data_IF_267440033487
#
_entry.id   IF_267440033487
#
_cell.length_a   1.000
_cell.length_b   1.000
_cell.length_c   1.000
_cell.angle_alpha   90.00
_cell.angle_beta   90.00
_cell.angle_gamma   90.00
#
_symmetry.space_group_name_H-M   'P 1'
#
loop_
_entity.id
_entity.type
_entity.pdbx_description
1 polymer ?
#
# COMPACT_ATOMS: atom_id res chain seq x y z
N UNK A 1 -30.68 25.06 48.23
CA UNK A 1 -30.83 24.73 47.21
C UNK A 1 -31.04 23.60 46.68
N UNK A 2 -32.52 22.94 46.02
CA UNK A 2 -32.55 21.77 45.50
C UNK A 2 -32.13 21.52 43.90
N UNK A 3 -31.77 20.70 43.99
CA UNK A 3 -30.89 20.20 42.09
C UNK A 3 -32.26 19.66 42.28
N UNK A 4 -32.70 20.13 40.88
CA UNK A 4 -33.63 18.90 40.56
C UNK A 4 -33.54 17.69 39.82
N UNK A 5 -33.66 16.88 40.86
CA UNK A 5 -33.35 15.11 40.37
C UNK A 5 -33.51 14.90 38.74
N UNK A 6 -34.30 15.06 38.05
CA UNK A 6 -34.94 14.83 36.73
C UNK A 6 -34.03 15.20 36.07
N UNK A 7 -33.03 16.60 35.72
CA UNK A 7 -31.99 17.39 35.25
C UNK A 7 -30.59 16.22 35.23
N UNK A 8 -30.35 15.74 36.71
CA UNK A 8 -29.45 15.07 36.81
C UNK A 8 -29.28 13.71 36.30
N UNK A 9 -30.72 13.25 36.22
CA UNK A 9 -31.01 11.45 35.38
C UNK A 9 -30.21 12.09 33.80
N UNK A 10 -30.63 13.12 33.27
CA UNK A 10 -30.61 13.36 31.76
C UNK A 10 -29.21 13.57 31.43
N UNK A 11 -28.72 14.54 32.04
CA UNK A 11 -27.03 14.07 32.01
C UNK A 11 -26.57 13.40 31.71
N UNK A 12 -26.98 12.23 32.80
CA UNK A 12 -25.78 10.69 33.11
C UNK A 12 -25.94 10.17 31.57
N UNK A 13 -27.51 10.02 30.84
CA UNK A 13 -27.56 9.23 29.95
C UNK A 13 -27.05 9.69 28.58
N UNK A 14 -26.88 10.95 28.70
CA UNK A 14 -25.94 11.69 27.29
C UNK A 14 -24.37 11.16 26.98
N UNK A 15 -23.64 11.41 28.86
CA UNK A 15 -22.32 11.44 29.14
C UNK A 15 -21.77 9.82 28.45
N UNK A 16 -22.68 8.92 28.89
CA UNK A 16 -22.58 7.31 28.56
C UNK A 16 -22.86 7.32 27.44
N UNK A 17 -23.44 7.89 26.30
CA UNK A 17 -23.54 7.60 24.62
C UNK A 17 -22.32 8.40 24.44
N UNK A 18 -21.65 9.52 24.94
CA UNK A 18 -20.41 9.95 24.48
C UNK A 18 -18.96 8.98 24.83
N UNK A 19 -19.12 8.40 25.74
CA UNK A 19 -18.01 7.80 25.87
C UNK A 19 -17.46 6.16 25.25
N UNK A 20 -18.49 5.71 24.11
CA UNK A 20 -18.38 4.74 23.24
C UNK A 20 -17.67 5.56 21.93
N UNK A 21 -16.44 5.99 22.43
CA UNK A 21 -15.66 5.76 20.85
C UNK A 21 -15.17 4.57 20.22
N UNK A 22 -16.25 3.76 19.52
CA UNK A 22 -16.20 2.80 18.97
C UNK A 22 -15.25 2.61 17.86
N UNK A 23 -13.82 2.21 18.42
CA UNK A 23 -13.23 2.08 17.42
C UNK A 23 -13.44 0.88 16.78
N UNK A 24 -13.84 1.21 15.32
CA UNK A 24 -14.78 0.96 14.67
C UNK A 24 -13.70 -0.52 13.93
N UNK A 25 -11.72 -0.59 14.10
CA UNK A 25 -11.52 -1.82 14.28
C UNK A 25 -10.97 -2.43 15.30
N UNK A 26 -10.94 -3.43 15.32
CA UNK A 26 -10.43 -4.47 16.65
C UNK A 26 -8.94 -5.16 16.48
N UNK A 27 -8.07 -5.09 17.06
CA UNK A 27 -6.63 -5.93 16.75
C UNK A 27 -6.91 -7.15 17.17
N UNK A 28 -6.42 -7.76 15.87
CA UNK A 28 -6.25 -9.07 15.98
C UNK A 28 -7.13 -10.09 15.15
N UNK A 29 -7.91 -8.98 14.57
CA UNK A 29 -9.11 -8.61 13.56
C UNK A 29 -9.06 -8.41 12.11
N UNK A 30 -9.10 -7.07 12.21
CA UNK A 30 -8.91 -6.27 11.34
C UNK A 30 -7.77 -5.71 10.61
N UNK A 31 -6.68 -5.60 12.33
CA UNK A 31 -5.30 -4.99 12.21
C UNK A 31 -4.61 -6.09 13.18
N UNK A 32 -3.37 -5.73 12.78
CA UNK A 32 -2.64 -6.48 13.93
C UNK A 32 -1.24 -5.36 14.27
N UNK A 33 -0.58 -4.98 15.68
CA UNK A 33 0.04 -4.95 15.88
C UNK A 33 1.49 -5.32 15.67
N UNK A 34 2.41 -4.54 14.51
CA UNK A 34 3.90 -5.10 14.23
C UNK A 34 4.74 -5.39 15.50
N UNK A 35 5.35 -6.66 16.05
CA UNK A 35 6.02 -6.79 16.95
C UNK A 35 7.45 -5.87 16.84
N UNK A 36 7.70 -5.93 15.74
CA UNK A 36 8.80 -5.38 14.89
C UNK A 36 8.38 -4.19 14.12
N UNK A 37 8.00 -3.02 14.66
CA UNK A 37 7.61 -2.09 13.82
C UNK A 37 8.70 -1.60 12.38
N UNK A 38 8.49 -0.82 11.99
CA UNK A 38 9.04 -0.97 10.17
C UNK A 38 9.95 0.49 10.64
N UNK A 39 11.06 0.84 10.81
CA UNK A 39 11.53 2.28 11.14
C UNK A 39 11.53 3.32 10.05
N UNK A 40 11.63 4.59 10.74
CA UNK A 40 11.21 5.64 9.98
C UNK A 40 10.10 5.68 8.73
N UNK A 41 8.73 4.96 9.14
CA UNK A 41 7.42 4.62 8.49
C UNK A 41 6.37 5.55 9.06
N UNK A 42 6.48 6.44 10.50
CA UNK A 42 5.86 7.07 10.49
C UNK A 42 5.01 8.71 9.86
N UNK A 43 3.64 8.15 9.82
CA UNK A 43 2.55 9.09 9.08
C UNK A 43 2.82 8.71 7.82
N UNK A 44 2.72 7.10 7.50
CA UNK A 44 2.86 6.08 6.54
C UNK A 44 2.34 5.45 5.94
N UNK A 45 1.74 4.50 4.88
CA UNK A 45 0.99 3.96 4.40
C UNK A 45 1.47 2.97 3.83
N UNK A 46 2.45 1.82 3.56
CA UNK A 46 3.16 0.73 3.60
C UNK A 46 2.39 -0.50 2.51
N UNK A 47 2.25 -0.15 1.00
CA UNK A 47 1.33 -1.66 0.67
C UNK A 47 2.97 -2.27 0.16
N UNK A 48 3.39 -3.43 1.21
CA UNK A 48 3.34 -4.75 0.97
C UNK A 48 3.48 -5.71 -0.13
N UNK A 49 3.96 -5.92 -1.44
CA UNK A 49 3.17 -6.27 -2.32
C UNK A 49 4.51 -7.19 -3.22
N UNK A 50 3.93 -8.46 -4.29
CA UNK A 50 4.92 -9.19 -5.00
C UNK A 50 4.23 -8.94 -6.98
N UNK A 51 4.61 -8.67 -7.79
CA UNK A 51 4.63 -9.13 -9.21
C UNK A 51 4.03 -10.66 -9.32
N UNK A 52 3.92 -11.06 -8.56
CA UNK A 52 3.15 -12.37 -8.74
C UNK A 52 1.96 -12.77 -7.54
N UNK A 53 1.76 -11.84 -7.06
CA UNK A 53 0.79 -12.06 -5.97
C UNK A 53 -0.89 -11.37 -6.46
N UNK A 54 -1.43 -12.53 -6.92
CA UNK A 54 -2.89 -12.30 -8.02
C UNK A 54 -3.72 -10.52 -6.91
N UNK A 55 -3.50 -11.19 -6.04
CA UNK A 55 -4.67 -10.28 -5.23
C UNK A 55 -3.64 -8.62 -5.02
N UNK A 56 -2.63 -8.73 -4.93
CA UNK A 56 -1.60 -7.15 -5.32
C UNK A 56 -2.08 -6.54 -6.93
N UNK A 57 -1.99 -7.73 -7.83
CA UNK A 57 -2.65 -7.33 -9.08
C UNK A 57 -4.00 -6.60 -9.39
N UNK A 58 -4.91 -7.52 -8.57
CA UNK A 58 -6.38 -7.06 -8.09
C UNK A 58 -6.42 -5.63 -7.35
N UNK A 59 -5.68 -5.69 -6.24
CA UNK A 59 -5.57 -3.76 -5.74
C UNK A 59 -5.38 -2.76 -6.32
N UNK A 60 -4.34 -3.41 -7.29
CA UNK A 60 -3.55 -2.25 -8.47
C UNK A 60 -4.52 -1.67 -9.63
N UNK A 61 -5.42 -2.92 -10.17
CA UNK A 61 -6.67 -2.90 -11.05
C UNK A 61 -7.53 -1.97 -10.56
N UNK A 62 -7.94 -2.11 -9.01
CA UNK A 62 -9.00 -1.11 -8.54
C UNK A 62 -8.42 -0.38 -7.93
N UNK A 63 -7.19 0.47 -8.06
CA UNK A 63 -6.76 1.74 -7.66
C UNK A 63 -7.00 1.82 -6.21
N UNK A 64 -6.46 0.39 -5.13
CA UNK A 64 -6.90 0.70 -3.82
C UNK A 64 -6.46 1.68 -3.13
N UNK A 65 -4.95 1.68 -3.64
CA UNK A 65 -4.19 3.19 -2.92
C UNK A 65 -4.36 4.32 -3.17
N UNK A 66 -4.53 4.18 -4.49
CA UNK A 66 -5.19 5.42 -4.60
C UNK A 66 -6.75 6.57 -3.92
N UNK A 67 -7.82 5.68 -3.98
CA UNK A 67 -8.98 5.38 -3.30
C UNK A 67 -8.63 5.45 -1.41
N UNK A 68 -7.62 5.01 -1.02
CA UNK A 68 -7.31 5.39 0.50
C UNK A 68 -6.66 6.83 0.65
N UNK A 69 -5.67 6.96 -0.32
CA UNK A 69 -5.40 8.68 -0.68
C UNK A 69 -6.60 10.02 -0.51
N UNK A 70 -7.41 9.47 -1.47
CA UNK A 70 -8.71 10.32 -1.67
C UNK A 70 -9.20 10.10 0.30
N UNK A 71 -9.02 9.71 0.72
CA UNK A 71 -9.83 9.83 2.06
C UNK A 71 -8.50 10.20 3.21
N UNK A 72 -7.41 9.98 3.15
CA UNK A 72 -6.06 10.03 4.10
C UNK A 72 -5.20 10.68 3.26
N UNK A 73 -5.16 12.09 2.83
CA UNK A 73 -4.13 12.79 1.79
C UNK A 73 -2.88 12.63 2.59
N UNK A 74 -2.72 13.19 3.77
CA UNK A 74 -1.96 13.33 4.68
C UNK A 74 -0.82 12.26 4.78
N UNK A 75 -0.95 11.35 4.46
CA UNK A 75 0.11 9.70 4.32
C UNK A 75 0.89 10.28 3.59
N UNK A 76 1.78 9.63 3.96
CA UNK A 76 3.17 9.16 3.17
C UNK A 76 3.04 8.13 2.43
N UNK A 77 2.52 7.92 1.10
CA UNK A 77 2.37 6.42 0.19
C UNK A 77 4.00 5.47 0.01
N UNK A 78 3.93 4.24 0.18
CA UNK A 78 5.15 3.78 -0.53
C UNK A 78 4.48 2.08 -0.85
N UNK A 79 5.27 2.33 -1.83
CA UNK A 79 5.40 0.47 -2.41
C UNK A 79 6.51 -0.25 -2.15
N UNK A 80 6.17 -1.40 -1.48
CA UNK A 80 7.21 -2.04 -0.91
C UNK A 80 7.60 -3.45 -1.22
N UNK A 81 7.90 -4.17 -2.87
CA UNK A 81 8.45 -5.07 -3.00
C UNK A 81 9.00 -6.28 -2.20
N UNK A 82 8.46 -7.71 -1.89
CA UNK A 82 9.08 -8.58 -1.10
C UNK A 82 10.31 -9.29 -2.64
N UNK A 83 11.11 -9.62 -1.86
CA UNK A 83 12.49 -10.38 -2.39
C UNK A 83 11.87 -11.68 -1.91
N UNK A 84 11.45 -12.17 -1.23
CA UNK A 84 11.13 -13.77 -1.34
C UNK A 84 9.88 -14.40 -1.86
N UNK A 85 9.34 -13.63 -2.94
CA UNK A 85 8.46 -14.11 -3.77
C UNK A 85 8.66 -13.74 -5.01
N UNK A 86 9.12 -15.42 -5.10
CA UNK A 86 9.38 -15.37 -7.15
C UNK A 86 10.41 -15.42 -7.53
N UNK A 87 10.79 -15.93 -8.65
CA UNK A 87 11.88 -16.45 -9.53
C UNK A 87 12.73 -14.82 -9.24
N UNK A 88 12.30 -14.00 -9.08
CA UNK A 88 12.80 -12.37 -9.93
C UNK A 88 12.07 -11.31 -8.54
N UNK A 89 12.28 -11.75 -7.59
CA UNK A 89 12.04 -11.29 -5.94
C UNK A 89 13.38 -9.82 -6.15
N UNK A 90 14.08 -10.15 -6.22
CA UNK A 90 15.20 -9.44 -5.77
C UNK A 90 15.43 -8.29 -6.99
N UNK A 91 15.16 -8.83 -7.99
CA UNK A 91 15.27 -7.89 -9.37
C UNK A 91 14.21 -6.75 -9.13
N UNK A 92 12.55 -7.60 -8.93
CA UNK A 92 11.65 -6.70 -8.63
C UNK A 92 12.17 -5.39 -7.73
N UNK A 93 12.75 -5.80 -6.52
CA UNK A 93 12.86 -4.97 -5.16
C UNK A 93 14.09 -3.64 -6.06
N UNK A 94 14.99 -3.98 -6.79
CA UNK A 94 16.09 -3.02 -7.61
C UNK A 94 15.11 -2.44 -8.74
N UNK A 95 14.43 -2.90 -9.19
CA UNK A 95 13.74 -1.64 -10.25
C UNK A 95 12.73 -1.10 -9.52
N UNK A 96 12.48 -1.22 -8.58
CA UNK A 96 11.10 -0.69 -8.17
C UNK A 96 11.41 0.48 -7.46
N UNK A 97 13.07 0.45 -6.42
CA UNK A 97 13.58 0.96 -5.87
C UNK A 97 13.89 2.36 -6.98
N UNK A 98 14.19 2.19 -7.70
CA UNK A 98 14.69 2.56 -8.55
C UNK A 98 13.89 3.92 -9.57
N UNK A 99 12.79 2.97 -9.80
CA UNK A 99 11.19 3.97 -9.93
C UNK A 99 10.81 4.67 -9.10
N UNK A 100 10.66 4.15 -7.76
CA UNK A 100 10.18 5.69 -6.76
C UNK A 100 11.57 6.11 -6.30
N UNK A 101 12.63 5.53 -6.37
CA UNK A 101 13.45 6.77 -6.19
C UNK A 101 13.67 8.40 -7.67
N UNK A 102 13.50 7.73 -8.87
CA UNK A 102 12.90 8.75 -10.00
C UNK A 102 11.75 9.74 -9.46
N UNK A 103 10.62 8.83 -9.45
CA UNK A 103 9.10 9.24 -8.48
C UNK A 103 9.75 10.45 -7.79
N UNK A 104 10.88 10.20 -6.55
CA UNK A 104 10.90 11.01 -5.67
C UNK A 104 11.82 12.46 -5.71
N UNK A 105 12.49 12.36 -7.08
CA UNK A 105 12.70 13.30 -7.69
C UNK A 105 12.70 14.09 -8.20
N UNK A 106 11.29 13.26 -8.86
CA UNK A 106 10.43 14.51 -9.77
C UNK A 106 9.15 14.55 -9.18
N UNK A 107 8.65 14.45 -7.57
CA UNK A 107 8.02 14.60 -6.94
C UNK A 107 6.95 14.17 -7.12
N UNK A 108 6.67 13.20 -7.87
CA UNK A 108 5.48 12.39 -8.16
C UNK A 108 5.14 11.33 -7.26
N UNK A 109 3.91 11.38 -6.71
CA UNK A 109 3.10 10.46 -5.80
C UNK A 109 3.30 9.05 -6.12
N UNK A 110 3.30 8.12 -5.05
CA UNK A 110 3.20 6.63 -6.23
C UNK A 110 1.98 6.20 -6.20
N UNK A 111 1.16 6.84 -5.87
CA UNK A 111 -0.12 6.20 -6.06
C UNK A 111 -0.93 7.16 -7.09
N UNK A 112 -0.22 8.32 -7.88
CA UNK A 112 -0.35 8.71 -9.06
C UNK A 112 -0.23 7.91 -10.49
N UNK A 113 -1.15 7.42 -11.32
CA UNK A 113 -0.81 6.86 -12.43
C UNK A 113 0.15 7.32 -13.61
N UNK A 114 0.96 8.30 -13.38
CA UNK A 114 1.66 8.88 -13.81
C UNK A 114 3.05 7.82 -13.12
N UNK A 115 3.05 7.84 -11.75
CA UNK A 115 4.02 7.31 -11.33
C UNK A 115 4.79 6.59 -12.18
N UNK A 116 6.56 6.30 -11.74
CA UNK A 116 6.86 5.09 -12.65
C UNK A 116 6.98 4.03 -11.75
N UNK A 117 6.59 4.11 -10.13
CA UNK A 117 6.41 3.04 -9.68
C UNK A 117 5.16 2.32 -10.17
N UNK A 118 3.81 3.17 -10.37
CA UNK A 118 2.87 2.71 -10.82
C UNK A 118 2.84 2.03 -11.58
N UNK A 119 3.23 2.68 -12.86
CA UNK A 119 3.47 2.07 -14.57
C UNK A 119 4.33 0.66 -14.49
N UNK A 120 5.28 0.34 -13.80
CA UNK A 120 6.13 -0.96 -13.27
C UNK A 120 5.51 -1.42 -12.96
N UNK A 121 4.82 -1.37 -12.18
CA UNK A 121 3.80 -2.30 -11.63
C UNK A 121 2.77 -3.13 -12.56
N UNK A 122 1.93 -1.73 -13.07
CA UNK A 122 1.02 -2.60 -14.44
C UNK A 122 1.55 -3.08 -15.18
N UNK A 123 3.09 -2.84 -15.42
CA UNK A 123 3.94 -3.45 -16.71
C UNK A 123 4.13 -5.15 -16.46
N UNK A 124 4.26 -5.14 -14.64
CA UNK A 124 4.87 -6.53 -14.60
C UNK A 124 3.58 -7.32 -14.02
N UNK A 125 2.69 -6.60 -14.01
CA UNK A 125 1.68 -7.26 -13.48
C UNK A 125 0.92 -7.74 -14.57
N UNK A 126 0.77 -7.21 -15.70
CA UNK A 126 0.53 -7.76 -17.15
C UNK A 126 1.58 -8.55 -18.09
N UNK A 127 2.72 -8.06 -17.84
CA UNK A 127 3.60 -9.74 -18.18
C UNK A 127 3.53 -11.05 -17.87
N UNK A 128 3.35 -10.64 -16.18
CA UNK A 128 3.38 -11.86 -15.46
C UNK A 128 1.27 -12.87 -15.81
N UNK A 129 0.57 -12.05 -15.46
CA UNK A 129 -0.75 -12.40 -15.34
C UNK A 129 -1.37 -12.63 -16.70
N UNK A 130 -1.02 -11.69 -17.46
CA UNK A 130 -1.81 -11.49 -18.83
C UNK A 130 -1.01 -12.05 -19.89
N UNK A 131 0.19 -12.16 -19.93
CA UNK A 131 0.97 -12.09 -20.81
C UNK A 131 1.99 -13.92 -20.30
N UNK A 132 1.41 -14.39 -19.60
CA UNK A 132 2.35 -15.21 -18.89
C UNK A 132 4.04 -15.73 -18.80
N UNK A 133 4.26 -14.43 -18.74
CA UNK A 133 5.92 -14.25 -19.00
C UNK A 133 6.23 -14.81 -17.93
N UNK A 134 7.74 -15.44 -18.01
CA UNK A 134 8.29 -16.43 -16.38
C UNK A 134 9.76 -15.86 -16.68
N UNK A 135 10.12 -15.70 -17.88
CA UNK A 135 11.53 -14.60 -18.24
C UNK A 135 12.36 -16.25 -17.86
N UNK A 136 12.03 -17.29 -18.11
CA UNK A 136 13.04 -18.97 -18.12
C UNK A 136 13.06 -19.22 -16.62
N UNK A 137 12.24 -18.59 -15.45
CA UNK A 137 11.87 -19.41 -14.23
C UNK A 137 13.40 -19.16 -13.41
N UNK A 138 13.43 -17.77 -13.89
CA UNK A 138 14.70 -17.32 -12.78
C UNK A 138 16.36 -16.99 -13.40
N UNK A 139 16.38 -17.66 -14.90
CA UNK A 139 17.39 -17.83 -15.79
C UNK A 139 17.66 -16.69 -16.87
N UNK A 140 16.74 -15.28 -16.30
CA UNK A 140 17.19 -14.45 -17.79
C UNK A 140 16.60 -13.17 -17.22
N UNK A 141 17.24 -12.84 -16.22
CA UNK A 141 17.23 -11.57 -15.23
C UNK A 141 17.36 -10.74 -16.00
N UNK A 142 17.60 -10.30 -17.57
CA UNK A 142 17.90 -9.37 -18.10
C UNK A 142 16.95 -8.92 -19.07
N UNK A 143 16.02 -9.98 -19.17
CA UNK A 143 14.36 -9.81 -20.17
C UNK A 143 14.04 -9.52 -18.55
N UNK A 144 13.45 -9.47 -17.71
CA UNK A 144 13.20 -9.36 -16.30
C UNK A 144 12.88 -7.63 -16.36
N UNK A 145 14.42 -7.13 -16.01
CA UNK A 145 14.51 -5.81 -16.32
C UNK A 145 13.94 -4.87 -16.97
N UNK A 146 14.43 -5.18 -18.66
CA UNK A 146 13.69 -5.13 -19.49
C UNK A 146 12.26 -4.48 -19.46
N UNK A 147 11.47 -4.95 -18.64
CA UNK A 147 9.51 -4.92 -18.69
C UNK A 147 9.69 -4.09 -17.65
N UNK A 148 10.96 -3.62 -17.00
CA UNK A 148 10.19 -2.21 -15.72
C UNK A 148 10.98 -1.06 -16.75
N UNK A 149 12.02 -1.08 -17.07
CA UNK A 149 13.17 -0.49 -18.20
C UNK A 149 11.99 0.54 -19.32
N UNK A 150 11.86 -0.42 -19.73
CA UNK A 150 10.86 -0.07 -20.99
C UNK A 150 9.75 0.58 -20.18
N UNK A 151 8.89 0.18 -19.39
CA UNK A 151 7.65 1.01 -18.67
C UNK A 151 7.96 2.36 -18.20
N UNK A 152 9.57 2.21 -17.83
CA UNK A 152 9.83 4.08 -17.45
C UNK A 152 10.44 4.52 -18.60
N UNK A 153 10.63 4.24 -19.36
CA UNK A 153 11.26 5.13 -20.87
C UNK A 153 12.64 5.39 -20.54
N UNK A 154 12.76 4.38 -20.08
CA UNK A 154 14.72 4.55 -19.97
C UNK A 154 15.77 3.46 -20.46
#
# INVERSE_FOLDING_TARGET
MKFPVKLARSIVTCAFLAGISASALSEGKEYVILKNPIANADNSLIEIFSYRCTHCYDHHKFNTMGKVKEKLPNLTYKFYPVSSMGDYGRQANEIFAFAAFKDGVNKIDPTDKNSLTHKVAKAYFNAYFKKKQRWENGKNPEAFYSVGLKAMNV
#
